data_IF_318814897351
#
_entry.id   IF_318814897351
#
_cell.length_a   1.000
_cell.length_b   1.000
_cell.length_c   1.000
_cell.angle_alpha   90.00
_cell.angle_beta   90.00
_cell.angle_gamma   90.00
#
_symmetry.space_group_name_H-M   'P 1'
#
loop_
_entity.id
_entity.type
_entity.pdbx_description
1 polymer ?
#
# COMPACT_ATOMS: atom_id res chain seq x y z
N UNK A 1 -82.03 -18.33 -122.15
CA UNK A 1 -81.82 -16.88 -122.57
C UNK A 1 -81.37 -16.59 -120.59
N UNK A 2 -80.29 -17.03 -120.29
CA UNK A 2 -80.34 -16.73 -118.46
C UNK A 2 -78.70 -16.09 -118.24
N UNK A 3 -78.65 -14.87 -117.83
CA UNK A 3 -77.48 -14.56 -117.50
C UNK A 3 -76.94 -14.92 -115.99
N UNK A 4 -75.63 -15.40 -116.07
CA UNK A 4 -75.22 -15.62 -114.95
C UNK A 4 -74.70 -14.31 -114.32
N UNK A 5 -75.00 -13.44 -113.51
CA UNK A 5 -74.14 -12.93 -112.28
C UNK A 5 -73.31 -13.41 -110.91
N UNK A 6 -71.54 -13.15 -111.35
CA UNK A 6 -70.96 -14.03 -110.22
C UNK A 6 -70.34 -12.55 -109.86
N UNK A 7 -70.98 -12.34 -108.02
CA UNK A 7 -70.40 -11.19 -107.66
C UNK A 7 -69.00 -11.84 -107.04
N UNK A 8 -68.34 -10.43 -107.34
CA UNK A 8 -66.81 -11.05 -106.68
C UNK A 8 -67.00 -10.47 -105.26
N UNK A 9 -66.58 -11.51 -104.87
CA UNK A 9 -66.30 -10.94 -102.74
C UNK A 9 -64.71 -10.66 -103.44
N UNK A 10 -64.08 -9.16 -103.25
CA UNK A 10 -63.12 -8.19 -103.08
C UNK A 10 -63.32 -8.00 -101.97
N UNK A 11 -62.78 -7.96 -100.66
CA UNK A 11 -62.63 -7.22 -99.94
C UNK A 11 -61.52 -7.53 -98.75
N UNK A 12 -60.75 -7.94 -98.90
CA UNK A 12 -59.53 -7.52 -97.94
C UNK A 12 -58.31 -6.86 -98.74
N UNK A 13 -58.09 -5.82 -98.95
CA UNK A 13 -57.31 -4.64 -99.30
C UNK A 13 -56.14 -5.12 -98.56
N UNK A 14 -54.99 -5.76 -99.22
CA UNK A 14 -53.33 -6.43 -98.84
C UNK A 14 -52.92 -5.13 -97.50
N UNK A 15 -53.19 -3.87 -97.97
CA UNK A 15 -53.19 -2.55 -97.14
C UNK A 15 -53.77 -2.67 -95.76
N UNK A 16 -54.97 -3.22 -96.19
CA UNK A 16 -55.48 -3.06 -94.25
C UNK A 16 -54.88 -4.03 -93.45
N UNK A 17 -54.99 -5.11 -94.16
CA UNK A 17 -53.45 -6.49 -93.04
C UNK A 17 -52.45 -5.63 -92.79
N UNK A 18 -52.09 -5.29 -93.73
CA UNK A 18 -50.69 -4.97 -93.40
C UNK A 18 -50.94 -3.40 -91.98
N UNK A 19 -51.65 -2.33 -91.93
CA UNK A 19 -52.61 -1.45 -91.02
C UNK A 19 -52.24 -2.05 -89.77
N UNK A 20 -53.38 -3.34 -90.12
CA UNK A 20 -53.30 -3.96 -88.35
C UNK A 20 -52.09 -4.81 -88.28
N UNK A 21 -51.51 -5.23 -89.34
CA UNK A 21 -50.33 -6.15 -88.22
C UNK A 21 -49.14 -4.61 -87.93
N UNK A 22 -49.26 -3.54 -88.70
CA UNK A 22 -48.09 -3.01 -88.05
C UNK A 22 -48.87 -2.24 -87.02
N UNK A 23 -50.16 -2.10 -86.69
CA UNK A 23 -50.80 -1.74 -85.06
C UNK A 23 -50.46 -2.89 -84.50
N UNK A 24 -50.21 -3.72 -84.68
CA UNK A 24 -50.45 -4.90 -83.89
C UNK A 24 -48.85 -5.44 -83.25
N UNK A 25 -47.95 -5.04 -83.99
CA UNK A 25 -46.37 -5.58 -83.55
C UNK A 25 -45.87 -4.23 -82.87
N UNK A 26 -46.48 -2.78 -83.17
CA UNK A 26 -46.11 -2.12 -82.38
C UNK A 26 -46.73 -1.98 -81.09
N UNK A 27 -47.88 -2.55 -80.81
CA UNK A 27 -48.48 -2.90 -79.56
C UNK A 27 -47.43 -3.61 -78.59
N UNK A 28 -47.71 -4.86 -79.71
CA UNK A 28 -46.86 -5.72 -79.00
C UNK A 28 -45.61 -5.50 -78.57
N UNK A 29 -44.75 -4.44 -79.29
CA UNK A 29 -43.40 -3.99 -78.60
C UNK A 29 -43.53 -3.42 -77.47
N UNK A 30 -44.43 -2.14 -77.50
CA UNK A 30 -45.02 -1.18 -76.26
C UNK A 30 -45.11 -2.37 -75.26
N UNK A 31 -45.66 -3.24 -75.21
CA UNK A 31 -46.69 -4.28 -74.35
C UNK A 31 -44.93 -4.91 -73.59
N UNK A 32 -43.92 -5.58 -74.52
CA UNK A 32 -42.72 -5.85 -74.10
C UNK A 32 -41.62 -5.22 -73.36
N UNK A 33 -41.57 -4.06 -74.08
CA UNK A 33 -40.89 -2.39 -73.32
C UNK A 33 -41.76 -2.48 -71.88
N UNK A 34 -43.33 -1.91 -71.79
CA UNK A 34 -43.58 -1.75 -70.94
C UNK A 34 -43.16 -2.82 -69.52
N UNK A 35 -43.51 -4.62 -70.20
CA UNK A 35 -43.13 -5.52 -68.99
C UNK A 35 -41.42 -5.49 -68.71
N UNK A 36 -40.82 -5.11 -69.64
CA UNK A 36 -39.03 -5.35 -68.92
C UNK A 36 -38.92 -4.27 -68.39
N UNK A 37 -39.67 -2.84 -68.32
CA UNK A 37 -39.51 -1.92 -67.44
C UNK A 37 -40.43 -1.46 -66.14
N UNK A 38 -40.96 -2.64 -66.07
CA UNK A 38 -41.86 -3.31 -64.49
C UNK A 38 -40.75 -4.46 -64.29
N UNK A 39 -40.19 -4.88 -65.10
CA UNK A 39 -39.24 -5.93 -64.28
C UNK A 39 -37.67 -5.15 -63.83
N UNK A 40 -37.44 -4.10 -64.51
CA UNK A 40 -36.06 -3.91 -64.00
C UNK A 40 -36.32 -2.91 -62.63
N UNK A 41 -37.35 -2.09 -62.56
CA UNK A 41 -37.35 -1.17 -61.06
C UNK A 41 -37.73 -2.31 -60.38
N UNK A 42 -38.56 -3.38 -60.61
CA UNK A 42 -38.95 -4.32 -59.25
C UNK A 42 -37.29 -4.96 -59.04
N UNK A 43 -36.32 -4.98 -59.97
CA UNK A 43 -35.54 -5.94 -59.66
C UNK A 43 -34.51 -4.29 -58.44
N UNK A 44 -34.43 -3.66 -59.41
CA UNK A 44 -33.73 -2.43 -58.34
C UNK A 44 -34.02 -2.13 -56.45
N UNK A 45 -35.57 -2.51 -56.72
CA UNK A 45 -35.76 -2.04 -55.56
C UNK A 45 -35.78 -3.47 -54.75
N UNK A 46 -35.82 -4.72 -54.93
CA UNK A 46 -35.70 -5.93 -54.61
C UNK A 46 -34.29 -5.72 -54.05
N UNK A 47 -32.95 -4.99 -54.64
CA UNK A 47 -31.87 -5.14 -54.67
C UNK A 47 -31.57 -4.40 -53.42
N UNK A 48 -31.85 -3.05 -53.27
CA UNK A 48 -31.85 -2.23 -52.59
C UNK A 48 -32.42 -2.38 -50.93
N UNK A 49 -33.62 -3.65 -51.09
CA UNK A 49 -34.44 -4.30 -50.06
C UNK A 49 -33.33 -4.86 -49.55
N UNK A 50 -32.96 -6.06 -49.99
CA UNK A 50 -31.83 -7.22 -49.85
C UNK A 50 -30.70 -6.48 -49.40
N UNK A 51 -30.31 -5.31 -49.66
CA UNK A 51 -29.19 -4.59 -48.96
C UNK A 51 -29.11 -4.31 -47.52
N UNK A 52 -30.43 -3.28 -47.62
CA UNK A 52 -30.93 -3.28 -45.97
C UNK A 52 -31.15 -4.11 -45.21
N UNK A 53 -31.71 -5.73 -45.68
CA UNK A 53 -31.76 -6.25 -44.95
C UNK A 53 -30.49 -7.03 -44.18
N UNK A 54 -29.49 -7.13 -45.32
CA UNK A 54 -27.79 -7.48 -44.90
C UNK A 54 -27.93 -6.57 -43.70
N UNK A 55 -27.47 -5.32 -43.87
CA UNK A 55 -27.19 -4.14 -43.29
C UNK A 55 -28.09 -4.38 -41.41
N UNK A 56 -29.12 -4.54 -41.38
CA UNK A 56 -30.25 -4.80 -40.27
C UNK A 56 -29.63 -6.08 -39.97
N UNK A 57 -29.15 -7.27 -40.31
CA UNK A 57 -28.70 -8.62 -40.22
C UNK A 57 -26.90 -8.35 -39.23
N UNK A 58 -26.58 -7.35 -39.74
CA UNK A 58 -24.73 -6.91 -39.45
C UNK A 58 -25.41 -6.33 -38.13
N UNK A 59 -25.94 -5.14 -37.80
CA UNK A 59 -26.31 -4.54 -36.90
C UNK A 59 -27.13 -5.41 -35.96
N UNK A 60 -27.22 -6.14 -36.52
CA UNK A 60 -28.55 -7.22 -35.23
C UNK A 60 -27.21 -8.06 -34.66
N UNK A 61 -26.32 -8.70 -35.21
CA UNK A 61 -24.84 -9.34 -34.92
C UNK A 61 -24.15 -8.68 -33.92
N UNK A 62 -23.77 -7.42 -34.43
CA UNK A 62 -23.38 -6.70 -33.61
C UNK A 62 -23.76 -6.01 -32.46
N UNK A 63 -25.13 -5.71 -32.12
CA UNK A 63 -25.74 -5.77 -31.00
C UNK A 63 -26.02 -6.82 -30.17
N UNK A 64 -26.25 -7.77 -30.50
CA UNK A 64 -26.10 -9.16 -30.28
C UNK A 64 -24.60 -9.62 -29.13
N UNK A 65 -23.97 -9.22 -30.33
CA UNK A 65 -22.12 -9.61 -29.74
C UNK A 65 -22.33 -8.63 -28.60
N UNK A 66 -22.25 -7.40 -28.86
CA UNK A 66 -21.82 -6.34 -27.47
C UNK A 66 -23.22 -6.21 -26.22
N UNK A 67 -24.77 -6.74 -26.46
CA UNK A 67 -25.16 -6.99 -25.72
C UNK A 67 -24.54 -8.11 -24.32
N UNK A 68 -24.09 -9.29 -24.80
CA UNK A 68 -23.32 -10.74 -24.35
C UNK A 68 -22.05 -10.03 -23.88
N UNK A 69 -21.55 -9.28 -24.20
CA UNK A 69 -20.39 -8.45 -23.71
C UNK A 69 -21.10 -7.60 -22.38
N UNK A 70 -22.06 -6.66 -22.23
CA UNK A 70 -22.55 -5.83 -21.31
C UNK A 70 -23.05 -6.84 -19.91
N UNK A 71 -23.82 -7.90 -20.67
CA UNK A 71 -24.24 -8.78 -19.41
C UNK A 71 -23.36 -9.79 -18.71
N UNK A 72 -21.82 -9.77 -19.49
CA UNK A 72 -20.41 -10.73 -18.84
C UNK A 72 -19.95 -9.25 -17.75
N UNK A 73 -20.07 -8.15 -18.37
CA UNK A 73 -19.59 -7.27 -17.39
C UNK A 73 -20.23 -6.88 -16.71
N UNK A 74 -21.39 -7.55 -16.62
CA UNK A 74 -22.54 -6.40 -15.35
C UNK A 74 -22.43 -7.86 -14.55
N UNK A 75 -22.37 -9.21 -14.58
CA UNK A 75 -22.37 -10.29 -13.96
C UNK A 75 -20.73 -9.91 -12.93
N UNK A 76 -19.58 -9.54 -14.07
CA UNK A 76 -18.34 -9.43 -13.28
C UNK A 76 -18.46 -8.35 -11.98
N UNK A 77 -19.20 -7.13 -12.50
CA UNK A 77 -19.20 -5.90 -11.61
C UNK A 77 -20.29 -6.43 -10.60
N UNK A 78 -21.43 -7.11 -11.00
CA UNK A 78 -22.19 -7.77 -9.51
C UNK A 78 -21.34 -8.46 -8.14
N UNK A 79 -20.50 -9.65 -9.02
CA UNK A 79 -19.44 -10.01 -8.26
C UNK A 79 -18.18 -9.38 -7.50
N UNK A 80 -17.78 -8.58 -8.24
CA UNK A 80 -17.01 -7.71 -7.56
C UNK A 80 -17.78 -6.75 -5.93
N UNK A 81 -19.08 -6.53 -6.44
CA UNK A 81 -19.73 -5.99 -5.49
C UNK A 81 -20.09 -6.60 -4.55
N UNK A 82 -19.96 -7.86 -4.39
CA UNK A 82 -20.40 -8.88 -3.49
C UNK A 82 -19.27 -8.78 -2.91
N UNK A 83 -18.74 -9.39 -3.36
CA UNK A 83 -16.86 -8.87 -2.31
C UNK A 83 -16.83 -8.24 -1.73
N UNK A 84 -16.62 -7.05 -2.48
CA UNK A 84 -16.56 -5.64 -1.73
C UNK A 84 -17.44 -5.28 -0.41
N UNK A 85 -18.32 -5.69 -0.43
CA UNK A 85 -19.67 -5.74 0.37
C UNK A 85 -19.26 -6.46 1.66
N UNK A 86 -18.99 -8.01 1.21
CA UNK A 86 -18.03 -9.02 2.44
C UNK A 86 -17.01 -7.99 3.21
N UNK A 87 -15.76 -7.83 2.32
CA UNK A 87 -14.96 -7.00 2.98
C UNK A 87 -15.41 -6.32 3.71
N UNK A 88 -16.11 -5.09 3.64
CA UNK A 88 -16.36 -4.02 4.49
C UNK A 88 -16.97 -4.31 5.38
N UNK A 89 -17.97 -5.60 5.41
CA UNK A 89 -18.35 -6.21 6.97
C UNK A 89 -17.37 -6.60 7.72
N UNK A 90 -16.18 -7.52 7.12
CA UNK A 90 -15.08 -7.94 7.47
C UNK A 90 -14.47 -7.23 8.43
N UNK A 91 -13.77 -5.77 7.32
CA UNK A 91 -12.87 -4.66 8.17
C UNK A 91 -14.57 -4.05 9.46
N UNK A 92 -15.45 -3.62 9.69
CA UNK A 92 -16.44 -2.89 10.12
C UNK A 92 -16.40 -4.26 11.52
N UNK A 93 -16.45 -5.62 11.73
CA UNK A 93 -16.57 -6.35 12.74
C UNK A 93 -14.90 -5.77 13.14
N UNK A 94 -13.97 -5.92 12.65
CA UNK A 94 -12.64 -5.86 13.19
C UNK A 94 -12.32 -4.34 13.49
N UNK A 95 -12.54 -3.42 13.13
CA UNK A 95 -13.07 -2.21 13.59
C UNK A 95 -13.66 -2.26 15.13
N UNK A 96 -14.52 -2.74 15.07
CA UNK A 96 -15.33 -3.00 16.60
C UNK A 96 -14.69 -3.81 17.91
N UNK A 97 -13.70 -4.84 17.40
CA UNK A 97 -13.26 -5.99 17.87
C UNK A 97 -11.75 -4.69 18.20
N UNK A 98 -11.02 -3.72 17.65
CA UNK A 98 -10.04 -3.21 17.42
C UNK A 98 -10.13 -2.19 19.11
N UNK A 99 -11.93 -1.37 18.77
CA UNK A 99 -12.34 -0.28 19.25
C UNK A 99 -12.50 -1.17 20.53
N UNK A 100 -12.81 -2.24 21.02
CA UNK A 100 -13.03 -3.09 22.31
C UNK A 100 -11.24 -3.15 22.95
N UNK A 101 -10.89 -4.01 22.07
CA UNK A 101 -9.07 -3.71 22.97
C UNK A 101 -8.23 -2.74 23.10
N UNK A 102 -8.75 -1.66 22.25
CA UNK A 102 -8.34 -0.61 22.66
C UNK A 102 -8.87 0.14 23.97
N UNK A 103 -10.24 0.19 24.40
CA UNK A 103 -10.89 0.43 25.39
C UNK A 103 -10.34 -0.09 26.42
N UNK A 104 -9.89 -1.31 26.65
CA UNK A 104 -9.76 -1.93 27.61
C UNK A 104 -8.05 -1.80 28.19
N UNK A 105 -7.34 -1.28 26.93
CA UNK A 105 -5.96 -1.05 26.81
C UNK A 105 -5.94 -0.12 27.88
N UNK A 106 -7.03 1.03 27.22
CA UNK A 106 -7.15 2.64 28.36
C UNK A 106 -7.45 2.36 29.08
N UNK A 107 -7.96 1.28 29.44
CA UNK A 107 -8.54 1.22 31.24
C UNK A 107 -7.41 0.81 32.24
N UNK A 108 -6.81 0.13 31.78
CA UNK A 108 -5.56 -1.14 32.10
C UNK A 108 -4.36 0.43 32.52
N UNK A 109 -3.93 1.00 31.45
CA UNK A 109 -3.33 2.38 31.60
C UNK A 109 -3.77 3.29 32.58
N UNK A 110 -4.35 3.60 32.80
CA UNK A 110 -5.36 4.22 33.80
C UNK A 110 -5.12 3.13 35.10
N UNK A 111 -5.66 2.48 35.12
CA UNK A 111 -5.41 2.02 36.76
C UNK A 111 -3.98 1.45 37.16
N UNK A 112 -2.86 0.98 36.10
CA UNK A 112 -1.45 1.25 36.10
C UNK A 112 -0.57 2.57 36.86
N UNK A 113 -1.86 3.89 36.02
CA UNK A 113 -1.26 5.00 35.99
C UNK A 113 -1.54 5.44 37.52
N UNK A 114 -2.66 5.00 38.44
CA UNK A 114 -3.30 4.48 39.74
C UNK A 114 -2.15 4.28 40.18
N UNK A 115 -1.67 2.88 40.32
CA UNK A 115 -0.78 2.33 41.36
C UNK A 115 0.22 3.09 41.15
N UNK A 116 0.93 3.50 39.50
CA UNK A 116 2.19 4.07 39.67
C UNK A 116 2.16 5.36 41.22
N UNK A 117 1.22 6.15 40.43
CA UNK A 117 0.51 7.43 41.68
C UNK A 117 1.09 7.08 42.93
N UNK A 118 0.50 6.20 43.55
CA UNK A 118 0.19 5.62 45.00
C UNK A 118 1.31 5.25 45.21
N UNK A 119 2.25 4.39 44.55
CA UNK A 119 3.78 3.72 44.89
C UNK A 119 4.68 4.94 44.55
N UNK A 120 4.52 6.18 44.23
CA UNK A 120 5.59 7.10 43.98
C UNK A 120 5.33 7.99 45.26
N UNK A 121 3.82 7.93 45.76
CA UNK A 121 3.06 8.78 47.12
C UNK A 121 4.01 7.84 48.25
N UNK A 122 3.76 6.66 48.08
CA UNK A 122 3.94 6.22 49.39
C UNK A 122 6.07 5.87 48.90
N UNK A 123 6.46 5.89 48.25
CA UNK A 123 8.22 5.97 48.12
C UNK A 123 8.32 7.28 48.62
N UNK A 124 7.55 8.90 48.52
CA UNK A 124 7.98 9.78 49.06
C UNK A 124 7.88 9.80 50.44
N UNK A 125 7.26 9.26 51.17
CA UNK A 125 7.12 8.93 52.43
C UNK A 125 7.73 8.27 53.17
N UNK A 126 8.56 7.76 52.78
CA UNK A 126 9.62 6.53 52.98
C UNK A 126 10.89 7.39 52.74
N UNK A 127 11.63 7.84 53.48
CA UNK A 127 12.68 8.42 53.57
C UNK A 127 13.96 7.40 53.69
N UNK A 128 14.45 6.78 52.80
CA UNK A 128 15.52 5.76 52.54
C UNK A 128 16.16 5.96 51.48
N UNK A 129 17.33 6.34 51.37
CA UNK A 129 18.54 6.69 50.24
C UNK A 129 18.89 5.67 49.66
N UNK A 130 18.04 5.02 48.72
CA UNK A 130 18.71 4.51 47.18
C UNK A 130 18.07 4.95 46.24
N UNK A 131 18.74 6.41 45.60
CA UNK A 131 18.45 6.72 44.87
C UNK A 131 19.02 6.35 43.24
N UNK A 132 18.46 5.19 42.39
CA UNK A 132 18.40 4.81 41.14
C UNK A 132 17.12 4.36 40.54
N UNK A 133 16.10 5.13 40.90
CA UNK A 133 14.98 3.95 40.12
C UNK A 133 14.41 5.88 39.21
N UNK A 134 15.28 6.49 38.29
CA UNK A 134 15.16 7.67 37.75
C UNK A 134 14.47 7.30 36.27
N UNK A 135 13.02 7.39 35.98
CA UNK A 135 12.62 7.02 35.01
C UNK A 135 12.10 8.66 34.04
N UNK A 136 12.54 8.31 32.82
CA UNK A 136 12.28 9.75 32.19
C UNK A 136 11.50 9.07 30.87
N UNK A 137 10.32 9.20 30.83
CA UNK A 137 9.21 8.91 30.20
C UNK A 137 8.91 7.71 29.84
N UNK A 138 8.87 7.01 30.89
CA UNK A 138 8.73 5.19 31.52
C UNK A 138 9.59 4.74 30.86
N UNK A 139 11.34 5.43 30.71
CA UNK A 139 12.66 4.80 30.21
C UNK A 139 13.35 4.61 31.03
N UNK A 140 14.00 2.99 32.08
CA UNK A 140 14.57 3.55 33.29
C UNK A 140 15.92 3.82 32.68
N UNK A 141 16.35 4.75 33.45
CA UNK A 141 18.03 5.73 33.39
C UNK A 141 19.10 5.15 34.27
N UNK A 142 19.41 4.15 34.63
CA UNK A 142 20.26 3.42 35.72
C UNK A 142 21.46 2.91 34.79
N UNK A 143 22.12 3.33 33.81
CA UNK A 143 22.57 3.04 32.40
C UNK A 143 24.09 3.90 33.20
N UNK A 144 25.03 2.89 33.29
CA UNK A 144 26.67 3.79 33.61
C UNK A 144 27.03 4.18 31.86
N UNK A 145 26.47 3.39 31.01
CA UNK A 145 26.83 3.71 29.49
C UNK A 145 25.48 3.63 28.32
N UNK A 146 25.51 4.44 27.45
CA UNK A 146 24.29 4.91 26.40
C UNK A 146 25.23 4.74 25.29
N UNK A 147 24.62 3.98 24.06
CA UNK A 147 24.48 3.84 22.58
C UNK A 147 23.40 3.87 22.41
N UNK A 148 23.52 5.32 21.76
CA UNK A 148 22.58 5.87 20.61
C UNK A 148 22.55 5.17 19.25
N UNK A 149 21.88 4.27 18.57
CA UNK A 149 21.48 3.68 17.42
C UNK A 149 20.85 4.30 16.35
N UNK A 150 20.42 5.10 15.58
CA UNK A 150 19.95 5.98 14.95
C UNK A 150 20.12 5.56 13.78
N UNK A 151 18.87 5.37 12.88
CA UNK A 151 18.50 4.80 11.34
C UNK A 151 18.50 6.51 10.66
N UNK A 152 19.78 6.05 9.62
CA UNK A 152 20.04 7.38 9.07
C UNK A 152 19.30 6.59 7.34
N UNK A 153 18.35 6.30 7.30
CA UNK A 153 17.71 6.14 5.72
C UNK A 153 17.18 7.20 5.30
N UNK A 154 16.53 7.08 3.93
CA UNK A 154 16.09 8.02 2.85
C UNK A 154 14.66 8.69 3.89
N UNK A 155 13.85 7.78 4.50
CA UNK A 155 12.47 8.25 5.24
C UNK A 155 13.34 8.54 6.64
N UNK A 156 14.14 8.25 6.99
CA UNK A 156 14.45 8.91 8.38
C UNK A 156 14.90 10.43 8.23
N UNK A 157 15.70 11.06 6.98
CA UNK A 157 16.08 11.72 6.57
C UNK A 157 14.91 12.52 6.03
N UNK A 158 13.79 12.54 5.51
CA UNK A 158 13.02 13.42 4.97
C UNK A 158 12.43 13.89 6.08
N UNK A 159 12.50 13.60 7.79
CA UNK A 159 11.66 14.11 9.10
C UNK A 159 12.77 13.97 9.89
N UNK A 160 14.39 14.39 9.34
CA UNK A 160 15.39 14.12 10.50
C UNK A 160 15.10 15.47 11.29
N UNK A 161 14.56 16.52 11.03
CA UNK A 161 14.15 17.71 12.24
C UNK A 161 13.64 17.52 13.23
N UNK A 162 12.73 16.41 13.10
CA UNK A 162 12.21 15.73 14.32
C UNK A 162 12.52 14.61 15.03
N UNK A 163 13.14 13.60 14.34
CA UNK A 163 13.90 13.24 14.98
C UNK A 163 15.34 13.49 15.28
N UNK A 164 15.86 14.27 15.25
CA UNK A 164 16.80 15.14 15.88
C UNK A 164 16.21 16.13 17.45
N UNK A 165 15.22 16.78 17.50
CA UNK A 165 14.42 17.30 18.62
C UNK A 165 14.13 16.24 19.43
N UNK A 166 13.96 14.96 19.15
CA UNK A 166 13.44 13.98 20.29
C UNK A 166 14.84 13.57 20.99
N UNK A 167 15.96 12.79 19.77
CA UNK A 167 16.64 12.75 19.84
C UNK A 167 17.90 13.65 21.07
N UNK A 168 17.45 14.67 20.95
CA UNK A 168 18.72 16.19 21.69
C UNK A 168 17.49 16.06 22.75
N UNK A 169 16.19 16.13 23.16
CA UNK A 169 15.34 15.85 24.13
C UNK A 169 16.15 14.84 25.02
N UNK A 170 16.07 13.92 25.10
CA UNK A 170 16.79 12.16 25.33
C UNK A 170 18.09 12.84 26.16
N UNK A 171 18.93 13.11 25.05
CA UNK A 171 20.30 13.42 25.36
C UNK A 171 20.65 14.81 26.46
N UNK A 172 19.49 15.39 26.60
CA UNK A 172 19.57 16.50 27.64
C UNK A 172 18.84 16.16 28.68
N UNK A 173 17.59 14.99 28.76
CA UNK A 173 17.18 15.07 29.98
C UNK A 173 17.98 13.66 30.95
N UNK A 174 18.60 12.70 30.14
CA UNK A 174 19.47 11.69 30.64
C UNK A 174 20.09 12.51 31.68
N UNK A 175 20.24 11.45 33.00
CA UNK A 175 21.07 11.84 33.75
C UNK A 175 22.57 11.44 33.55
N UNK A 176 23.64 11.90 34.20
CA UNK A 176 25.12 11.82 33.57
C UNK A 176 25.89 10.47 33.61
N UNK A 177 25.86 10.13 32.70
CA UNK A 177 26.42 8.64 32.25
C UNK A 177 28.12 8.58 32.44
N UNK A 178 29.29 7.88 32.66
CA UNK A 178 30.45 7.44 32.49
C UNK A 178 30.69 7.63 30.74
N UNK A 179 29.75 7.53 30.23
CA UNK A 179 30.04 7.53 28.60
C UNK A 179 29.05 7.54 27.67
N UNK A 180 28.97 8.05 26.60
CA UNK A 180 27.81 7.74 25.58
C UNK A 180 28.52 7.57 24.51
N UNK A 181 27.89 7.01 23.32
CA UNK A 181 28.42 6.46 21.75
C UNK A 181 27.19 6.79 21.03
N UNK A 182 26.91 7.74 19.78
CA UNK A 182 25.94 7.45 18.40
C UNK A 182 27.04 6.54 17.37
N UNK A 183 25.79 6.10 16.95
CA UNK A 183 26.30 5.01 15.76
C UNK A 183 24.67 5.38 14.81
N UNK A 184 25.26 4.99 13.91
CA UNK A 184 23.97 4.96 12.44
C UNK A 184 23.26 3.22 12.80
N UNK A 185 22.33 2.48 12.62
CA UNK A 185 22.21 1.24 12.29
C UNK A 185 22.96 0.55 11.18
N UNK A 186 24.08 1.08 10.75
CA UNK A 186 24.75 -0.05 9.90
C UNK A 186 26.37 -0.08 11.33
N UNK A 187 25.84 0.14 12.37
CA UNK A 187 27.01 0.38 13.25
C UNK A 187 27.84 1.18 13.00
N UNK A 188 28.19 2.43 12.00
CA UNK A 188 29.14 3.04 12.09
C UNK A 188 28.94 4.21 13.01
N UNK A 189 30.01 5.18 12.86
CA UNK A 189 29.99 5.74 14.34
C UNK A 189 29.60 7.16 13.55
N UNK A 190 28.78 8.05 13.86
CA UNK A 190 28.48 9.30 13.77
C UNK A 190 28.83 10.25 14.40
N UNK A 191 30.46 10.10 14.39
CA UNK A 191 31.37 10.94 15.45
C UNK A 191 32.66 11.01 14.90
N UNK A 192 33.37 11.53 15.08
CA UNK A 192 35.23 11.49 15.13
C UNK A 192 35.47 10.16 15.10
N UNK A 193 35.27 9.39 15.87
CA UNK A 193 35.78 8.03 17.19
C UNK A 193 34.82 6.99 17.29
N UNK A 194 34.86 5.84 17.08
CA UNK A 194 34.20 4.27 17.82
C UNK A 194 34.62 4.35 18.70
N UNK A 195 34.49 5.14 19.75
CA UNK A 195 35.07 5.42 21.18
C UNK A 195 33.90 5.86 22.17
N UNK A 196 33.50 5.58 23.48
CA UNK A 196 32.65 6.36 24.24
C UNK A 196 33.11 7.70 24.39
N UNK A 197 32.26 9.18 24.23
CA UNK A 197 32.72 10.11 25.00
C UNK A 197 32.33 10.07 26.26
N UNK A 198 33.35 10.76 26.82
CA UNK A 198 32.60 10.71 28.32
C UNK A 198 31.84 12.01 28.39
N UNK A 199 30.76 11.52 29.37
CA UNK A 199 29.64 12.61 29.54
C UNK A 199 29.98 13.61 30.09
N UNK A 200 29.63 14.81 29.49
CA UNK A 200 30.05 16.44 30.04
C UNK A 200 29.12 17.41 28.95
N UNK A 201 28.37 18.24 29.61
CA UNK A 201 27.85 19.46 28.99
C UNK A 201 28.51 19.68 27.50
N UNK A 202 29.45 19.96 27.43
CA UNK A 202 30.65 20.37 26.31
C UNK A 202 30.07 19.19 25.07
N UNK A 203 30.63 17.79 25.47
CA UNK A 203 30.81 16.48 25.00
C UNK A 203 29.01 16.31 24.32
N UNK A 204 28.14 16.32 25.02
CA UNK A 204 26.55 16.48 25.17
C UNK A 204 26.18 17.52 23.67
N UNK A 205 26.93 18.71 23.75
CA UNK A 205 26.31 19.83 22.79
C UNK A 205 27.01 19.85 21.68
N UNK A 206 28.57 19.11 21.86
CA UNK A 206 28.93 18.90 20.23
C UNK A 206 28.60 17.82 19.43
N UNK A 207 28.56 16.74 20.20
CA UNK A 207 27.73 15.45 20.02
C UNK A 207 25.86 16.00 19.33
N UNK A 208 25.18 16.69 19.53
CA UNK A 208 24.16 17.61 19.28
C UNK A 208 24.05 17.92 18.28
N UNK A 209 24.86 18.75 18.00
CA UNK A 209 25.63 19.57 16.82
C UNK A 209 26.28 19.34 15.54
N UNK A 210 26.73 17.78 15.79
CA UNK A 210 27.35 17.09 14.71
C UNK A 210 25.98 16.08 13.92
N UNK A 211 24.66 15.63 14.97
CA UNK A 211 24.19 15.29 14.29
C UNK A 211 22.77 15.82 13.44
N UNK A 212 22.85 16.90 14.20
CA UNK A 212 21.76 18.14 13.11
C UNK A 212 22.27 18.58 11.92
N UNK A 213 23.84 18.05 11.97
CA UNK A 213 24.08 18.72 10.37
C UNK A 213 24.59 17.01 9.60
N UNK A 214 24.37 16.04 9.90
CA UNK A 214 24.33 14.92 9.44
C UNK A 214 23.53 14.18 7.82
N UNK A 215 24.41 13.67 7.53
CA UNK A 215 23.96 13.69 5.95
C UNK A 215 23.73 12.43 5.27
N UNK A 216 24.74 11.10 6.03
CA UNK A 216 25.21 9.94 5.73
C UNK A 216 23.74 9.07 5.67
N UNK A 217 23.28 8.58 4.49
CA UNK A 217 22.47 7.27 4.16
C UNK A 217 22.44 5.95 4.87
N UNK A 218 21.45 5.35 5.53
CA UNK A 218 22.17 4.06 5.57
C UNK A 218 20.36 2.90 4.93
N UNK A 219 20.91 1.40 5.42
CA UNK A 219 19.49 0.51 4.57
C UNK A 219 18.39 0.17 5.57
N UNK A 220 18.34 1.27 6.02
CA UNK A 220 17.10 0.77 7.19
C UNK A 220 17.36 -0.81 8.16
N UNK A 221 18.62 -1.08 8.30
CA UNK A 221 18.76 -2.22 9.11
C UNK A 221 18.93 -2.41 10.80
N UNK A 222 18.47 -1.66 11.42
CA UNK A 222 18.76 -1.54 13.07
C UNK A 222 19.54 -3.05 13.47
N UNK A 223 19.46 -4.08 13.47
CA UNK A 223 19.86 -5.15 13.65
C UNK A 223 21.76 -5.19 13.23
N UNK A 224 22.08 -4.67 12.09
CA UNK A 224 23.47 -4.71 13.06
C UNK A 224 23.93 -3.74 13.41
N UNK A 225 23.75 -2.31 13.68
CA UNK A 225 23.89 -1.81 14.62
C UNK A 225 23.83 -2.26 16.13
N UNK A 226 22.56 -3.09 16.60
CA UNK A 226 22.43 -3.67 17.56
C UNK A 226 23.23 -4.81 17.93
N UNK A 227 24.12 -5.76 17.01
CA UNK A 227 24.65 -6.68 16.92
C UNK A 227 26.52 -6.14 16.87
N UNK A 228 26.30 -5.14 16.35
CA UNK A 228 27.96 -4.07 16.35
C UNK A 228 27.97 -4.09 18.06
N UNK A 229 27.18 -3.09 18.38
CA UNK A 229 27.19 -2.68 19.92
C UNK A 229 27.56 -3.88 20.79
N UNK A 230 26.66 -4.74 20.78
CA UNK A 230 26.49 -5.87 21.92
C UNK A 230 27.84 -6.79 21.55
N UNK A 231 28.97 -6.40 20.87
CA UNK A 231 29.90 -7.56 20.70
C UNK A 231 30.92 -6.52 21.42
N UNK A 232 30.63 -4.97 21.60
CA UNK A 232 31.83 -3.78 22.23
C UNK A 232 31.38 -4.09 23.43
N UNK A 233 30.42 -4.23 24.20
CA UNK A 233 29.80 -4.00 25.61
C UNK A 233 30.89 -5.12 26.35
N UNK A 234 31.29 -4.53 27.31
CA UNK A 234 31.73 -4.94 28.02
C UNK A 234 31.03 -5.88 29.05
N UNK A 235 31.43 -7.05 29.88
CA UNK A 235 30.48 -7.83 30.79
C UNK A 235 30.03 -6.84 32.14
N UNK A 236 30.94 -6.29 32.51
CA UNK A 236 30.91 -5.25 33.85
C UNK A 236 30.52 -3.77 33.66
N UNK A 237 30.30 -3.45 32.55
CA UNK A 237 29.30 -2.49 32.34
C UNK A 237 27.83 -2.48 32.16
N UNK A 238 26.98 -1.83 32.45
CA UNK A 238 25.30 -1.34 32.66
C UNK A 238 25.42 -0.32 31.54
N UNK A 239 24.90 -0.85 30.49
CA UNK A 239 24.74 -0.20 29.44
C UNK A 239 23.24 -0.38 28.92
N UNK A 240 22.72 0.80 28.52
CA UNK A 240 21.90 0.90 27.71
C UNK A 240 21.10 1.33 26.20
N UNK A 241 21.29 0.34 24.96
CA UNK A 241 20.76 1.00 23.90
C UNK A 241 19.79 1.16 23.53
N UNK A 242 19.73 2.57 22.83
CA UNK A 242 18.68 3.24 22.22
C UNK A 242 18.21 3.15 20.78
N UNK A 243 17.43 2.44 20.23
CA UNK A 243 17.32 2.01 18.63
C UNK A 243 16.51 3.11 18.77
N UNK A 244 16.61 3.90 17.61
CA UNK A 244 15.65 4.83 16.89
C UNK A 244 15.92 4.64 15.46
N UNK A 245 14.49 4.34 14.66
CA UNK A 245 14.58 4.10 13.41
C UNK A 245 12.41 4.16 13.22
N UNK A 246 12.87 4.01 11.92
CA UNK A 246 11.00 4.00 11.00
C UNK A 246 10.79 2.83 10.58
N UNK A 247 12.29 2.11 9.83
CA UNK A 247 11.64 0.47 9.26
C UNK A 247 12.65 -0.28 9.86
N UNK A 248 12.49 -1.33 9.62
CA UNK A 248 13.25 -2.67 9.43
C UNK A 248 13.51 -3.77 8.65
N UNK A 249 14.30 -3.41 7.42
CA UNK A 249 14.40 -4.04 6.28
C UNK A 249 14.41 -5.62 6.22
N UNK A 250 13.45 -6.13 6.51
CA UNK A 250 13.31 -7.66 5.87
C UNK A 250 13.26 -7.88 4.69
N UNK A 251 14.42 -8.77 4.31
CA UNK A 251 14.75 -9.58 3.32
C UNK A 251 13.94 -11.07 4.13
N UNK A 252 12.97 -11.21 4.09
CA UNK A 252 12.16 -12.22 3.95
C UNK A 252 11.48 -12.54 5.43
N UNK A 253 10.33 -13.11 5.73
CA UNK A 253 9.82 -13.25 6.73
C UNK A 253 10.23 -14.53 8.11
N UNK A 254 11.52 -15.23 7.32
CA UNK A 254 12.07 -16.14 8.09
C UNK A 254 13.56 -15.34 9.08
N UNK A 255 13.74 -14.07 8.97
CA UNK A 255 14.51 -13.58 9.45
C UNK A 255 14.07 -12.66 10.88
N UNK A 256 12.54 -12.67 11.15
CA UNK A 256 12.46 -11.87 11.99
C UNK A 256 12.85 -12.46 13.56
N UNK A 257 12.23 -14.07 13.92
CA UNK A 257 12.74 -14.68 15.12
C UNK A 257 14.42 -14.99 15.27
N UNK A 258 14.62 -15.14 13.64
CA UNK A 258 16.49 -15.49 13.95
C UNK A 258 16.62 -13.84 14.29
N UNK A 259 16.82 -12.70 13.91
CA UNK A 259 17.30 -11.81 14.86
C UNK A 259 17.25 -11.69 15.87
N UNK A 260 15.80 -12.12 17.13
CA UNK A 260 15.79 -11.75 17.66
C UNK A 260 16.39 -12.70 18.71
N UNK A 261 16.37 -14.05 18.23
CA UNK A 261 17.65 -14.67 19.15
C UNK A 261 18.88 -14.56 18.50
N UNK A 262 19.44 -14.40 17.82
CA UNK A 262 21.14 -13.44 17.75
C UNK A 262 21.08 -12.89 18.35
N UNK A 263 20.03 -11.73 18.65
CA UNK A 263 20.46 -10.41 19.74
C UNK A 263 20.46 -11.17 21.26
N UNK A 264 19.63 -11.77 21.37
CA UNK A 264 19.43 -12.46 22.35
C UNK A 264 20.45 -13.46 23.31
N UNK A 265 20.57 -13.93 22.35
CA UNK A 265 22.17 -14.90 22.78
C UNK A 265 23.34 -13.82 22.51
N UNK A 266 23.73 -12.70 21.97
CA UNK A 266 24.72 -11.77 21.66
C UNK A 266 24.91 -10.90 23.21
N UNK A 267 22.94 -10.84 23.80
CA UNK A 267 23.25 -10.06 24.86
C UNK A 267 23.11 -10.85 26.30
N UNK A 268 23.56 -11.70 26.45
CA UNK A 268 24.06 -12.75 27.26
C UNK A 268 25.51 -12.67 27.86
N UNK A 269 25.70 -12.93 29.46
CA UNK A 269 26.54 -12.70 29.71
C UNK A 269 27.10 -14.66 29.76
N UNK A 270 28.37 -14.93 30.56
CA UNK A 270 28.55 -15.96 30.25
C UNK A 270 27.87 -16.93 31.42
N UNK A 271 27.48 -15.76 32.80
CA UNK A 271 26.46 -16.25 33.55
C UNK A 271 25.34 -16.26 33.62
N UNK A 272 24.69 -15.92 32.23
CA UNK A 272 23.49 -15.84 31.76
C UNK A 272 22.63 -14.09 32.17
N UNK A 273 23.27 -13.43 32.57
CA UNK A 273 23.12 -12.02 33.07
C UNK A 273 22.56 -11.03 31.62
N UNK A 274 22.12 -10.53 31.08
CA UNK A 274 22.36 -9.71 29.91
C UNK A 274 22.96 -8.32 30.17
N UNK A 275 24.00 -8.50 28.89
CA UNK A 275 24.65 -6.99 29.12
C UNK A 275 24.09 -5.81 28.51
N UNK A 276 23.23 -5.71 28.00
CA UNK A 276 22.95 -4.45 27.81
C UNK A 276 20.91 -4.29 27.76
N UNK A 277 20.58 -3.30 28.05
CA UNK A 277 19.05 -2.97 28.05
C UNK A 277 18.86 -2.18 26.73
N UNK A 278 17.84 -2.91 25.91
CA UNK A 278 17.48 -2.60 24.68
C UNK A 278 15.99 -1.46 24.44
N UNK A 279 16.26 -0.39 23.95
CA UNK A 279 14.97 0.92 24.26
C UNK A 279 15.29 0.81 22.63
N UNK A 280 13.84 1.31 22.32
CA UNK A 280 13.14 1.31 21.17
C UNK A 280 12.05 2.97 20.90
N UNK A 281 12.56 3.67 19.68
CA UNK A 281 12.04 4.96 19.40
C UNK A 281 11.53 5.21 18.08
N UNK A 282 10.33 4.20 17.99
CA UNK A 282 10.06 4.29 16.41
C UNK A 282 9.22 5.18 15.94
N UNK A 283 9.16 5.97 14.37
CA UNK A 283 8.77 7.00 13.83
C UNK A 283 7.54 6.24 12.93
N UNK A 284 6.21 6.46 13.01
CA UNK A 284 5.07 5.63 12.55
C UNK A 284 4.60 6.76 11.60
N UNK A 285 4.38 6.27 10.57
CA UNK A 285 3.91 7.08 9.58
C UNK A 285 2.37 7.27 8.94
N UNK A 286 1.62 8.09 9.04
CA UNK A 286 0.07 7.64 8.31
C UNK A 286 -0.32 6.66 7.87
N UNK A 287 0.41 6.41 6.66
CA UNK A 287 0.91 5.59 5.52
C UNK A 287 1.56 4.44 6.53
N UNK A 288 1.10 4.16 6.74
CA UNK A 288 1.62 3.09 7.35
C UNK A 288 3.34 2.28 7.82
N UNK A 289 4.04 3.22 7.06
CA UNK A 289 5.32 3.12 7.74
C UNK A 289 5.68 3.04 8.93
N UNK A 290 6.86 2.15 9.60
CA UNK A 290 7.00 2.18 10.45
C UNK A 290 6.44 0.80 10.88
N UNK A 291 5.77 0.07 10.92
CA UNK A 291 4.87 -1.29 11.74
C UNK A 291 5.64 -2.16 11.85
N UNK A 292 6.45 -2.35 10.63
CA UNK A 292 7.43 -4.12 11.30
C UNK A 292 8.64 -3.54 12.00
N UNK A 293 8.98 -2.11 12.07
CA UNK A 293 9.99 -1.62 12.82
C UNK A 293 8.97 -2.23 14.31
N UNK A 294 8.17 -1.44 14.30
CA UNK A 294 6.91 -0.91 15.86
C UNK A 294 7.23 -2.85 16.31
N UNK A 295 6.84 -3.61 15.47
CA UNK A 295 6.50 -4.93 16.02
C UNK A 295 7.82 -5.34 16.55
N UNK A 296 8.99 -5.37 15.89
CA UNK A 296 10.49 -5.99 16.30
C UNK A 296 10.88 -4.87 17.24
N UNK A 297 10.46 -3.88 17.29
CA UNK A 297 11.11 -3.27 18.41
C UNK A 297 10.36 -3.69 19.73
N UNK A 298 8.89 -3.94 19.85
CA UNK A 298 8.46 -4.37 20.54
C UNK A 298 8.99 -5.72 21.38
N UNK A 299 8.68 -6.91 20.17
CA UNK A 299 9.51 -7.98 20.92
C UNK A 299 11.30 -8.40 21.60
N UNK A 300 11.84 -6.82 20.75
CA UNK A 300 12.83 -6.99 21.25
C UNK A 300 13.36 -6.17 22.60
N UNK A 301 12.18 -5.19 22.58
CA UNK A 301 12.83 -4.71 23.77
C UNK A 301 11.58 -5.29 24.75
N UNK A 302 10.61 -6.11 25.19
CA UNK A 302 10.19 -6.93 25.74
C UNK A 302 11.36 -7.95 26.47
N UNK A 303 12.26 -8.55 25.97
CA UNK A 303 12.86 -9.82 26.12
C UNK A 303 14.09 -8.68 26.25
N UNK A 304 14.45 -7.88 26.45
CA UNK A 304 16.07 -7.26 26.81
C UNK A 304 15.72 -5.71 27.76
N UNK A 305 14.53 -6.09 28.90
CA UNK A 305 14.35 -5.20 29.61
C UNK A 305 14.26 -4.08 29.69
N UNK A 306 13.56 -3.55 28.23
CA UNK A 306 13.56 -2.12 27.68
C UNK A 306 12.32 -2.27 27.43
N UNK A 307 11.88 -0.60 27.00
CA UNK A 307 10.35 0.33 26.61
C UNK A 307 11.01 0.50 25.24
N UNK A 308 9.64 0.06 24.59
CA UNK A 308 9.23 0.49 23.31
C UNK A 308 8.05 2.04 22.96
N UNK A 309 8.73 2.99 22.50
CA UNK A 309 8.03 4.50 22.67
C UNK A 309 7.58 4.19 20.62
N UNK A 310 6.77 4.44 20.59
CA UNK A 310 5.71 4.92 18.78
C UNK A 310 5.49 6.58 18.77
N UNK A 311 6.24 7.19 18.27
CA UNK A 311 5.95 8.65 17.81
C UNK A 311 5.34 8.53 16.70
N UNK A 312 4.56 9.55 16.02
CA UNK A 312 4.23 9.79 14.77
C UNK A 312 5.37 10.97 14.09
N UNK A 313 5.22 10.42 12.59
CA UNK A 313 6.30 10.89 12.12
C UNK A 313 6.54 12.69 11.12
#
# INVERSE_FOLDING_TARGET
MTKNNRRSSELFNLSFLDIISCGFGAIVILLLISKTGVENNNLNQVEDDVKILIEAQDKNKFLSERKKKLDSQLLYLNSSKDQLENDIKSIEKTIEKLITEKRNADESNSEFSKKLKNINNALQNSNDNNARDIEVGGIPVDSEYIVFIIDTSGSMQRIWKKVMMYVEEIIKIHPTVKGFKIINDQGVPMGANDKYLIDTKSYRAGAIAQLKNFSGQSSSNPVVGIISSLRKIKTNEITSLYVIGDDYSMYGSKEFSKDLEIIKDLNKTISGKRKARIHGIGFISSEGSGLEFSKFMRALTQENDGTFIALPD
#
